data_IF_216423353594
#
_entry.id   IF_216423353594
#
_cell.length_a   1.000
_cell.length_b   1.000
_cell.length_c   1.000
_cell.angle_alpha   90.00
_cell.angle_beta   90.00
_cell.angle_gamma   90.00
#
_symmetry.space_group_name_H-M   'P 1'
#
loop_
_entity.id
_entity.type
_entity.pdbx_description
1 polymer ?
#
# COMPACT_ATOMS: atom_id res chain seq x y z
N UNK A 1 -11.74 -1.10 -6.18
CA UNK A 1 -12.06 -1.77 -5.02
C UNK A 1 -12.43 -3.25 -4.74
N UNK A 2 -11.56 -3.93 -4.00
CA UNK A 2 -11.87 -5.65 -4.10
C UNK A 2 -12.46 -5.73 -2.59
N UNK A 3 -13.97 -6.31 -2.89
CA UNK A 3 -14.56 -6.46 -1.74
C UNK A 3 -15.19 -8.12 -1.70
N UNK A 4 -14.56 -8.66 -0.65
CA UNK A 4 -14.83 -10.10 -0.11
C UNK A 4 -14.91 -10.11 1.51
N UNK A 5 -15.89 -11.05 1.90
CA UNK A 5 -15.50 -11.46 3.82
C UNK A 5 -14.17 -11.87 4.07
N UNK A 6 -13.97 -11.69 5.36
CA UNK A 6 -12.61 -11.74 5.77
C UNK A 6 -11.81 -13.86 5.49
N UNK A 7 -10.84 -13.75 5.12
CA UNK A 7 -10.31 -15.20 4.54
C UNK A 7 -10.96 -15.55 3.16
N UNK A 8 -11.76 -14.34 2.53
CA UNK A 8 -12.22 -14.68 1.11
C UNK A 8 -10.84 -14.04 -0.72
N UNK A 9 -9.94 -14.57 0.38
CA UNK A 9 -8.78 -13.90 -0.95
C UNK A 9 -8.42 -13.07 -1.45
N UNK A 10 -9.12 -11.99 -1.05
CA UNK A 10 -8.86 -10.43 -1.41
C UNK A 10 -7.50 -9.98 -1.24
N UNK A 11 -6.33 -10.54 -0.40
CA UNK A 11 -4.97 -10.43 -0.78
C UNK A 11 -4.46 -10.60 -1.76
N UNK A 12 -5.07 -12.00 -1.83
CA UNK A 12 -4.60 -12.83 -3.34
C UNK A 12 -4.66 -12.13 -4.88
N UNK A 13 -5.93 -12.07 -4.34
CA UNK A 13 -6.32 -11.74 -5.45
C UNK A 13 -6.14 -9.60 -5.86
N UNK A 14 -5.43 -9.44 -4.90
CA UNK A 14 -4.97 -8.01 -5.64
C UNK A 14 -3.34 -7.76 -5.63
N UNK A 15 -2.67 -9.01 -4.97
CA UNK A 15 -1.29 -9.34 -5.14
C UNK A 15 -0.45 -10.05 -6.05
N UNK A 16 -1.40 -10.82 -6.39
CA UNK A 16 -0.59 -11.45 -7.36
C UNK A 16 -0.80 -11.11 -8.73
N UNK A 17 -1.84 -9.98 -8.99
CA UNK A 17 -1.16 -9.52 -10.47
C UNK A 17 -0.34 -8.45 -10.18
N UNK A 18 -0.52 -7.77 -8.98
CA UNK A 18 0.82 -6.62 -8.77
C UNK A 18 2.12 -7.38 -9.07
N UNK A 19 2.02 -8.49 -8.46
CA UNK A 19 3.44 -9.15 -8.56
C UNK A 19 3.83 -9.29 -9.51
N UNK A 20 3.28 -10.47 -10.42
CA UNK A 20 3.62 -10.45 -11.39
C UNK A 20 3.67 -9.31 -12.69
N UNK A 21 3.28 -8.36 -12.63
CA UNK A 21 3.94 -6.77 -13.42
C UNK A 21 4.87 -6.33 -12.54
N UNK A 22 4.87 -6.11 -11.05
CA UNK A 22 6.71 -5.76 -10.66
C UNK A 22 7.74 -6.93 -11.10
N UNK A 23 7.40 -7.97 -11.18
CA UNK A 23 8.20 -9.47 -11.87
C UNK A 23 8.99 -8.74 -13.17
N UNK A 24 8.72 -8.16 -13.99
CA UNK A 24 9.19 -7.54 -15.42
C UNK A 24 10.39 -6.37 -14.94
N UNK A 25 9.94 -5.87 -13.38
CA UNK A 25 11.33 -5.22 -13.14
C UNK A 25 12.37 -5.50 -12.34
N UNK A 26 13.74 -5.18 -12.96
CA UNK A 26 14.70 -5.81 -12.39
C UNK A 26 15.11 -5.27 -11.54
N UNK A 27 15.61 -5.36 -9.94
CA UNK A 27 16.79 -5.02 -9.36
C UNK A 27 15.85 -4.21 -8.14
N UNK A 28 16.42 -3.87 -7.33
CA UNK A 28 16.06 -3.18 -6.11
C UNK A 28 15.22 -1.57 -6.24
N UNK A 29 13.97 -1.84 -5.79
CA UNK A 29 13.11 -0.64 -6.27
C UNK A 29 12.27 -0.57 -5.30
N UNK A 30 11.34 0.60 -4.44
CA UNK A 30 10.14 0.48 -3.52
C UNK A 30 8.80 0.85 -4.98
N UNK A 31 8.27 -0.42 -5.49
CA UNK A 31 7.16 -0.34 -6.32
C UNK A 31 6.04 -0.12 -6.01
N UNK A 32 5.36 -0.99 -5.19
CA UNK A 32 4.17 -1.24 -3.71
C UNK A 32 4.17 -0.55 -2.68
N UNK A 33 3.04 0.58 -2.00
CA UNK A 33 2.94 0.99 -0.66
C UNK A 33 1.84 0.47 -0.39
N UNK A 34 1.89 -0.52 0.63
CA UNK A 34 0.54 -0.75 1.20
C UNK A 34 0.65 -0.24 2.33
N UNK A 35 -1.22 0.09 2.45
CA UNK A 35 -1.13 1.18 4.40
C UNK A 35 -2.20 -0.24 4.97
N UNK A 36 -1.97 -0.06 5.99
CA UNK A 36 -2.49 -1.59 7.01
C UNK A 36 -2.82 -0.80 8.12
N UNK A 37 -4.73 -0.72 8.61
CA UNK A 37 -5.03 -0.39 9.77
C UNK A 37 -3.80 -0.47 10.96
N UNK A 38 -3.71 -1.91 11.42
CA UNK A 38 -3.17 -2.41 12.62
C UNK A 38 -1.80 -2.86 12.26
N UNK A 39 -0.73 -3.00 12.72
CA UNK A 39 0.72 -3.23 13.08
C UNK A 39 0.53 -4.42 13.13
N UNK A 40 -0.33 -5.32 13.85
CA UNK A 40 -1.00 -7.19 13.81
C UNK A 40 -0.71 -7.65 12.88
N UNK A 41 -2.01 -7.13 12.08
CA UNK A 41 -1.91 -7.22 10.50
C UNK A 41 -0.79 -7.02 9.31
N UNK A 42 -0.25 -6.04 9.81
CA UNK A 42 0.84 -6.15 8.69
C UNK A 42 2.21 -7.17 9.15
N UNK A 43 2.35 -7.28 9.76
CA UNK A 43 3.11 -8.61 10.29
C UNK A 43 2.58 -9.79 9.69
N UNK A 44 1.40 -10.72 9.34
CA UNK A 44 0.53 -11.27 9.16
C UNK A 44 0.87 -11.53 7.37
N UNK A 45 0.31 -10.60 7.17
CA UNK A 45 0.22 -9.95 5.92
C UNK A 45 1.53 -9.84 5.20
N UNK A 46 2.54 -9.41 5.76
CA UNK A 46 3.93 -9.71 5.15
C UNK A 46 4.44 -11.24 5.17
N UNK A 47 3.96 -12.03 6.12
CA UNK A 47 4.38 -13.36 6.60
C UNK A 47 4.07 -14.00 4.97
N UNK A 48 2.42 -13.89 4.89
CA UNK A 48 2.08 -14.10 3.82
C UNK A 48 2.36 -13.97 1.92
N UNK A 49 2.62 -12.86 2.56
CA UNK A 49 3.06 -12.14 0.84
C UNK A 49 4.64 -12.42 0.94
N UNK A 50 5.31 -12.32 1.47
CA UNK A 50 6.70 -12.94 1.40
C UNK A 50 7.16 -14.44 0.60
N UNK A 51 6.03 -15.16 1.08
CA UNK A 51 6.05 -16.47 0.31
C UNK A 51 5.63 -16.19 -0.76
N UNK A 52 4.77 -15.47 -1.70
CA UNK A 52 4.64 -15.11 -2.77
C UNK A 52 5.30 -14.75 -3.53
N UNK A 53 5.92 -13.71 -3.04
CA UNK A 53 6.80 -12.51 -3.47
C UNK A 53 8.39 -13.51 -3.70
N UNK A 54 8.88 -13.94 -2.90
CA UNK A 54 10.01 -14.84 -3.04
C UNK A 54 10.09 -15.91 -4.36
N UNK A 55 8.93 -16.41 -4.88
CA UNK A 55 8.48 -16.86 -5.97
C UNK A 55 8.78 -16.57 -7.25
N UNK A 56 8.92 -15.00 -7.43
CA UNK A 56 9.11 -14.27 -8.39
C UNK A 56 9.91 -13.10 -8.04
N UNK A 57 11.30 -13.32 -6.94
CA UNK A 57 12.30 -12.82 -6.91
C UNK A 57 11.82 -11.24 -6.14
N UNK A 58 10.52 -11.14 -5.26
CA UNK A 58 10.21 -9.91 -5.18
C UNK A 58 10.51 -9.52 -3.44
N UNK A 59 10.95 -8.62 -2.78
CA UNK A 59 10.85 -8.49 -1.66
C UNK A 59 9.71 -7.47 -1.00
N UNK A 60 9.38 -7.95 0.10
CA UNK A 60 8.27 -7.59 0.63
C UNK A 60 8.90 -7.21 2.47
N UNK A 61 8.41 -6.11 2.83
CA UNK A 61 9.25 -5.67 4.15
C UNK A 61 7.86 -5.16 4.92
N UNK A 62 8.02 -4.92 6.05
CA UNK A 62 7.31 -4.34 7.06
C UNK A 62 8.03 -3.20 7.26
N UNK A 63 7.04 -2.21 7.53
CA UNK A 63 7.92 -0.85 8.49
C UNK A 63 6.85 -0.03 9.53
N UNK A 64 6.73 -0.27 10.57
CA UNK A 64 6.16 0.26 11.75
C UNK A 64 7.01 0.60 12.89
N UNK A 65 6.72 1.05 14.27
CA UNK A 65 7.35 1.36 15.23
C UNK A 65 7.78 0.56 15.61
N UNK A 66 7.80 -0.75 15.80
CA UNK A 66 8.39 -1.78 16.62
C UNK A 66 9.21 -2.27 15.39
N UNK A 67 9.50 -2.82 14.04
CA UNK A 67 10.56 -3.01 13.36
C UNK A 67 11.89 -2.00 13.09
N UNK A 68 12.70 -2.15 14.25
CA UNK A 68 13.72 -1.60 13.47
C UNK A 68 15.06 -2.18 12.76
N UNK A 69 15.17 -3.47 13.01
CA UNK A 69 15.52 -3.96 12.33
C UNK A 69 15.48 -4.05 10.04
N UNK A 70 16.65 -4.26 9.62
CA UNK A 70 16.49 -3.38 8.17
C UNK A 70 16.12 -1.96 7.54
N UNK A 71 15.73 -1.36 8.66
CA UNK A 71 15.70 0.05 7.97
C UNK A 71 16.92 1.00 7.41
N UNK A 72 17.85 0.60 8.24
CA UNK A 72 19.42 0.81 7.19
C UNK A 72 19.57 0.57 5.85
N UNK A 73 19.19 -1.09 5.93
CA UNK A 73 19.32 -1.33 4.58
C UNK A 73 18.14 -0.82 3.76
N UNK A 74 17.17 -0.90 4.09
CA UNK A 74 16.35 -0.34 2.91
C UNK A 74 16.65 0.98 2.33
N UNK A 75 17.67 1.57 2.75
CA UNK A 75 17.51 2.34 2.08
C UNK A 75 18.73 2.94 1.24
N UNK A 76 19.61 1.66 1.41
CA UNK A 76 20.10 1.20 0.81
C UNK A 76 19.93 0.21 -0.50
N UNK A 77 19.30 -0.55 -0.33
CA UNK A 77 18.32 -1.90 -1.16
C UNK A 77 16.86 -1.87 -0.55
N UNK A 78 15.89 -0.61 -1.44
CA UNK A 78 14.43 -0.82 -1.36
C UNK A 78 14.29 -2.21 -1.17
N UNK A 79 12.77 -2.74 -0.38
CA UNK A 79 11.87 -3.52 -0.71
C UNK A 79 10.97 -3.39 -2.32
N UNK A 80 10.53 -4.36 -2.95
CA UNK A 80 9.64 -3.88 -4.11
C UNK A 80 8.40 -3.51 -3.35
N UNK A 81 8.13 -4.50 -2.48
CA UNK A 81 6.55 -4.03 -1.69
C UNK A 81 6.84 -3.47 -0.18
N UNK A 82 6.23 -2.46 0.42
CA UNK A 82 6.43 -1.60 1.88
C UNK A 82 5.15 -2.09 2.34
N UNK A 83 5.20 -2.64 3.46
CA UNK A 83 3.80 -2.57 3.95
C UNK A 83 3.71 -1.82 5.40
N UNK A 84 2.83 -0.91 5.54
CA UNK A 84 3.02 0.56 6.39
C UNK A 84 1.81 0.48 7.59
N UNK A 85 1.87 1.53 8.22
CA UNK A 85 0.13 2.19 8.74
C UNK A 85 0.46 3.54 8.32
N UNK A 86 -0.46 3.86 8.63
CA UNK A 86 -0.68 5.64 8.64
C UNK A 86 0.34 6.78 9.22
N UNK A 87 0.06 6.24 10.42
CA UNK A 87 1.38 6.85 10.98
C UNK A 87 3.07 6.87 10.83
N UNK A 88 3.42 5.85 10.51
CA UNK A 88 4.50 5.41 9.86
C UNK A 88 5.00 5.88 8.33
N UNK A 89 3.97 5.60 8.10
CA UNK A 89 4.19 6.64 6.48
C UNK A 89 4.21 8.11 6.48
N UNK A 90 3.57 8.85 7.51
CA UNK A 90 3.65 9.91 7.78
C UNK A 90 4.81 10.38 8.25
N UNK A 91 5.36 9.43 9.37
CA UNK A 91 7.24 9.79 9.82
C UNK A 91 8.27 9.53 8.60
N UNK A 92 7.91 8.49 7.46
CA UNK A 92 8.92 8.39 6.48
C UNK A 92 8.82 9.71 5.66
N UNK A 93 7.59 10.05 5.27
CA UNK A 93 7.65 11.55 4.52
C UNK A 93 8.40 12.82 5.07
N UNK A 94 7.92 12.61 6.35
CA UNK A 94 8.64 13.85 6.89
C UNK A 94 9.72 14.02 6.91
N UNK A 95 10.56 12.74 7.17
CA UNK A 95 11.63 12.14 7.69
C UNK A 95 12.66 12.79 6.36
N UNK A 96 12.19 12.27 5.34
CA UNK A 96 12.70 11.94 4.44
C UNK A 96 12.02 12.67 2.57
N UNK A 97 10.79 13.54 3.22
CA UNK A 97 10.40 14.38 2.16
C UNK A 97 10.69 13.83 0.53
N UNK A 98 10.85 15.21 -0.15
CA UNK A 98 11.23 14.87 -1.41
C UNK A 98 12.88 14.53 -1.95
N UNK A 99 14.13 14.18 -0.72
CA UNK A 99 15.06 13.05 -0.59
C UNK A 99 14.23 12.10 -1.00
N UNK A 100 12.85 11.43 -0.74
CA UNK A 100 13.21 10.10 -1.03
C UNK A 100 12.71 9.68 -1.98
N UNK A 101 13.76 9.49 -3.37
CA UNK A 101 13.59 9.04 -5.02
C UNK A 101 13.32 8.00 -4.79
N UNK A 102 13.06 7.47 -4.08
CA UNK A 102 12.29 5.91 -4.16
C UNK A 102 10.80 5.80 -4.28
N UNK A 103 10.38 6.79 -4.26
CA UNK A 103 8.67 6.70 -4.21
C UNK A 103 8.19 6.99 -5.86
N UNK A 104 9.63 8.14 -7.11
CA UNK A 104 9.32 8.05 -7.82
C UNK A 104 8.94 7.04 -8.52
N UNK A 105 9.55 5.67 -8.87
CA UNK A 105 9.55 3.94 -8.82
C UNK A 105 8.45 3.49 -8.56
N UNK A 106 7.45 4.26 -7.25
CA UNK A 106 6.19 3.46 -7.25
C UNK A 106 4.88 3.42 -8.29
N UNK A 107 4.45 2.37 -8.39
CA UNK A 107 3.70 1.70 -9.36
C UNK A 107 2.26 1.54 -8.92
N UNK A 108 1.93 1.07 -7.44
CA UNK A 108 0.92 0.60 -6.83
C UNK A 108 0.70 1.59 -5.69
N UNK A 109 -0.23 1.59 -4.95
CA UNK A 109 -0.40 1.87 -3.79
C UNK A 109 -2.40 1.13 -3.29
N UNK A 110 -1.96 0.61 -2.47
CA UNK A 110 -2.71 -0.63 -1.60
C UNK A 110 -3.14 0.30 -0.10
N UNK A 111 -4.46 0.13 -0.06
CA UNK A 111 -5.68 0.51 1.42
C UNK A 111 -5.60 -0.89 1.74
N UNK A 112 -5.15 -1.65 2.53
CA UNK A 112 -5.82 -2.41 3.52
C UNK A 112 -7.00 -2.16 4.43
N UNK A 113 -8.03 -3.05 4.60
CA UNK A 113 -9.06 -2.87 5.82
C UNK A 113 -9.73 -1.55 5.42
N UNK A 114 -10.34 -1.03 3.92
CA UNK A 114 -10.71 0.58 3.98
C UNK A 114 -11.77 0.63 4.90
N UNK A 115 -12.30 -0.08 5.34
CA UNK A 115 -13.22 0.61 5.92
C UNK A 115 -13.25 0.70 7.53
N UNK A 116 -12.00 0.26 7.74
CA UNK A 116 -11.39 0.85 9.24
C UNK A 116 -10.88 2.03 8.96
N UNK A 117 -11.20 3.17 8.26
CA UNK A 117 -10.82 4.35 7.89
C UNK A 117 -11.76 4.83 7.42
N UNK A 118 -13.22 4.71 7.57
CA UNK A 118 -14.38 5.40 7.34
C UNK A 118 -14.73 6.17 8.49
N UNK A 119 -14.98 7.48 8.17
CA UNK A 119 -15.49 8.33 9.29
C UNK A 119 -14.35 8.85 10.49
N UNK A 120 -13.08 8.31 10.78
CA UNK A 120 -12.29 8.34 11.72
C UNK A 120 -11.14 9.44 11.34
N UNK A 121 -10.72 9.91 12.30
CA UNK A 121 -9.50 11.05 11.92
C UNK A 121 -8.40 10.42 11.31
N UNK A 122 -8.25 8.79 11.60
CA UNK A 122 -6.86 8.23 10.93
C UNK A 122 -7.20 8.40 9.69
N UNK A 123 -8.75 8.13 9.34
CA UNK A 123 -9.34 8.29 7.75
C UNK A 123 -9.06 9.65 6.55
N UNK A 124 -9.03 10.07 7.59
CA UNK A 124 -8.77 12.15 6.92
C UNK A 124 -7.12 11.78 6.99
N UNK A 125 -6.23 11.47 8.00
CA UNK A 125 -4.90 11.54 7.98
C UNK A 125 -4.17 10.72 6.90
N UNK A 126 -4.88 9.74 6.57
CA UNK A 126 -4.81 8.76 5.37
C UNK A 126 -4.66 9.23 3.84
N UNK A 127 -6.22 9.67 4.12
CA UNK A 127 -6.41 11.08 2.51
C UNK A 127 -5.67 11.78 2.38
N UNK A 128 -4.78 12.67 3.20
CA UNK A 128 -3.46 13.59 3.26
C UNK A 128 -2.53 12.71 3.01
N UNK A 129 -2.18 11.78 3.56
CA UNK A 129 -0.92 10.93 2.66
C UNK A 129 -1.12 10.28 1.41
N UNK A 130 -2.21 10.10 1.03
CA UNK A 130 -2.16 9.20 -0.17
C UNK A 130 -1.92 10.47 -1.14
N UNK A 131 -2.55 11.51 -0.96
CA UNK A 131 -2.42 12.84 -1.85
C UNK A 131 -0.64 13.04 -1.79
N UNK A 132 0.22 13.05 -0.72
CA UNK A 132 1.04 13.32 -0.76
C UNK A 132 2.09 12.40 -1.53
N UNK A 133 1.66 11.35 -1.56
CA UNK A 133 2.45 10.53 -1.83
C UNK A 133 2.51 10.69 -3.45
N UNK A 134 0.97 10.64 -4.03
CA UNK A 134 0.74 11.03 -5.34
C UNK A 134 1.62 12.33 -5.56
N UNK A 135 1.99 13.24 -4.98
CA UNK A 135 2.47 14.01 -5.49
C UNK A 135 4.41 13.77 -5.91
N UNK A 136 4.83 13.24 -5.10
CA UNK A 136 5.91 12.36 -5.31
C UNK A 136 6.31 11.53 -6.78
N UNK A 137 5.10 10.95 -7.12
CA UNK A 137 5.26 10.12 -8.15
C UNK A 137 5.07 11.29 -9.54
N UNK A 138 5.98 10.81 -10.62
CA UNK A 138 5.61 11.65 -12.06
C UNK A 138 4.53 10.50 -12.73
N UNK A 139 3.80 9.85 -12.53
CA UNK A 139 2.74 9.42 -13.27
C UNK A 139 1.83 8.71 -12.76
N UNK A 140 0.48 8.69 -12.92
CA UNK A 140 -0.51 8.52 -11.98
C UNK A 140 -0.62 7.18 -11.65
N UNK A 141 -0.93 7.11 -10.62
CA UNK A 141 -0.78 6.39 -9.50
C UNK A 141 -2.13 5.23 -9.36
N UNK A 142 -2.32 3.95 -9.38
CA UNK A 142 -3.43 2.89 -9.43
C UNK A 142 -3.31 2.65 -7.86
N UNK A 143 -4.45 3.03 -7.42
CA UNK A 143 -5.06 3.23 -5.87
C UNK A 143 -6.16 1.58 -5.95
N UNK A 144 -5.36 0.86 -5.15
CA UNK A 144 -6.45 -0.61 -5.01
C UNK A 144 -6.64 -0.61 -3.09
N UNK A 145 -8.14 -0.87 -3.15
CA UNK A 145 -8.39 -0.65 -1.79
C UNK A 145 -9.08 -2.12 -1.36
N UNK A 146 -8.92 -2.80 0.07
CA UNK A 146 -9.54 -3.89 0.22
C UNK A 146 -10.14 -3.96 0.83
N UNK A 147 -11.53 -4.43 1.16
CA UNK A 147 -12.37 -4.18 2.59
C UNK A 147 -13.17 -5.52 3.00
N UNK A 148 -13.68 -5.68 3.93
CA UNK A 148 -14.25 -6.95 4.31
C UNK A 148 -16.04 -6.61 3.95
N UNK A 149 -16.11 -5.63 4.47
CA UNK A 149 -17.44 -4.72 4.04
C UNK A 149 -17.33 -3.66 3.28
N UNK A 150 -18.91 -3.52 2.31
CA UNK A 150 -18.41 -1.98 1.66
C UNK A 150 -19.78 -1.79 2.18
N UNK A 151 -20.30 -1.05 3.00
CA UNK A 151 -21.66 -0.74 2.70
C UNK A 151 -22.04 0.46 2.05
N UNK A 152 -21.19 0.96 1.51
CA UNK A 152 -21.86 2.03 0.53
C UNK A 152 -20.44 1.98 -0.63
N UNK A 153 -20.62 1.31 -1.46
CA UNK A 153 -19.20 1.34 -2.67
C UNK A 153 -18.70 2.83 -3.26
N UNK A 154 -19.77 3.94 -3.50
CA UNK A 154 -19.46 5.37 -3.36
C UNK A 154 -18.58 6.03 -3.05
N UNK A 155 -18.86 5.95 -1.63
CA UNK A 155 -17.49 6.30 -0.37
C UNK A 155 -16.46 5.77 -0.53
N UNK A 156 -16.27 4.24 -1.08
CA UNK A 156 -14.67 3.44 -1.35
C UNK A 156 -13.97 4.61 -2.19
N UNK A 157 -14.85 4.46 -3.29
CA UNK A 157 -14.71 5.49 -4.22
C UNK A 157 -13.72 6.84 -4.01
N UNK A 158 -14.78 7.48 -3.42
CA UNK A 158 -14.74 9.26 -3.42
C UNK A 158 -13.48 9.07 -2.17
N UNK A 159 -13.46 8.31 -1.26
CA UNK A 159 -11.78 7.95 -0.19
C UNK A 159 -10.41 7.85 -1.03
N UNK A 160 -10.65 6.75 -2.03
CA UNK A 160 -9.51 6.54 -2.94
C UNK A 160 -9.18 7.76 -3.98
N UNK A 161 -10.27 8.85 -4.42
CA UNK A 161 -10.33 9.47 -5.48
C UNK A 161 -8.91 10.26 -5.31
N UNK A 162 -7.94 10.55 -6.29
CA UNK A 162 -7.29 11.52 -6.54
C UNK A 162 -7.76 12.53 -7.00
N UNK A 163 -6.92 14.01 -7.57
CA UNK A 163 -7.64 14.98 -8.25
C UNK A 163 -7.18 14.54 -9.85
N UNK A 164 -8.53 14.25 -10.04
CA UNK A 164 -8.55 14.25 -11.57
C UNK A 164 -9.65 12.39 -12.04
N UNK A 165 -9.74 11.84 -11.14
CA UNK A 165 -10.93 11.20 -10.99
C UNK A 165 -10.89 9.94 -12.31
N UNK A 166 -9.93 8.81 -12.11
CA UNK A 166 -10.20 7.74 -12.84
C UNK A 166 -11.41 6.81 -12.10
N UNK A 167 -12.34 6.31 -12.64
CA UNK A 167 -13.64 5.61 -12.58
C UNK A 167 -13.14 4.57 -11.47
N UNK A 168 -13.76 4.73 -10.81
CA UNK A 168 -13.20 3.68 -9.52
C UNK A 168 -14.16 2.34 -9.71
N UNK A 169 -13.50 1.00 -9.87
CA UNK A 169 -14.10 -0.28 -10.16
C UNK A 169 -14.65 -0.91 -8.48
N UNK A 170 -15.59 -1.84 -8.93
CA UNK A 170 -15.93 -2.05 -7.47
C UNK A 170 -15.72 -3.48 -8.05
N UNK A 171 -15.15 -4.56 -7.29
CA UNK A 171 -14.85 -6.57 -7.60
C UNK A 171 -15.49 -6.61 -6.16
N UNK A 172 -16.73 -7.45 -6.08
CA UNK A 172 -17.22 -7.67 -5.28
C UNK A 172 -17.84 -9.63 -4.88
#
# INVERSE_FOLDING_TARGET
VISAPTAGGKTEAAFLPIMSDLAQFEGPGLRCLCVSPLRALINDQTRRLTSMAEAVDLRVQPWHGDVSAGRASFWKRPANILITTPESLEALLMRRGAQFGGLSELRYLVVDELHAFFGSERGAQLRSLLQRVERLVPHPLPRIALSATLGEPARAGAFLRSRGGFPCQILA
#
